data_IF_898706889826
#
_entry.id   IF_898706889826
#
_cell.length_a   1.000
_cell.length_b   1.000
_cell.length_c   1.000
_cell.angle_alpha   90.00
_cell.angle_beta   90.00
_cell.angle_gamma   90.00
#
_symmetry.space_group_name_H-M   'P 1'
#
loop_
_entity.id
_entity.type
_entity.pdbx_description
1 polymer ?
#
# COMPACT_ATOMS: atom_id res chain seq x y z
N UNK A 1 9.77 13.77 -7.49
CA UNK A 1 9.38 12.53 -7.78
C UNK A 1 10.03 11.88 -5.97
N UNK A 2 8.29 11.29 -5.25
CA UNK A 2 8.81 10.71 -4.85
C UNK A 2 9.76 9.04 -4.72
N UNK A 3 9.54 8.15 -3.53
CA UNK A 3 10.50 6.44 -4.07
C UNK A 3 9.33 6.19 -4.01
N UNK A 4 7.76 6.33 -3.67
CA UNK A 4 6.67 5.35 -3.68
C UNK A 4 6.21 5.74 -5.74
N UNK A 5 6.81 6.94 -6.18
CA UNK A 5 6.40 7.46 -7.32
C UNK A 5 7.77 6.33 -8.14
N UNK A 6 8.74 6.67 -8.10
CA UNK A 6 9.90 5.90 -8.65
C UNK A 6 9.17 4.12 -9.13
N UNK A 7 9.02 3.82 -7.26
CA UNK A 7 8.54 1.95 -7.21
C UNK A 7 7.69 2.06 -8.49
N UNK A 8 6.37 2.59 -8.15
CA UNK A 8 5.18 2.31 -8.98
C UNK A 8 5.32 2.73 -10.40
N UNK A 9 6.50 3.49 -11.01
CA UNK A 9 6.72 3.54 -12.02
C UNK A 9 7.85 2.36 -12.84
N UNK A 10 8.36 1.89 -11.82
CA UNK A 10 9.36 0.43 -11.98
C UNK A 10 8.34 -0.90 -12.50
N UNK A 11 7.56 -0.76 -12.00
CA UNK A 11 6.21 -2.19 -11.91
C UNK A 11 5.17 -1.46 -13.02
N UNK A 12 4.78 -0.55 -13.51
CA UNK A 12 4.04 -0.18 -14.44
C UNK A 12 4.17 0.51 -15.67
N UNK A 13 5.80 0.93 -15.86
CA UNK A 13 6.28 1.40 -17.26
C UNK A 13 5.67 2.55 -17.33
N UNK A 14 6.02 3.76 -18.46
CA UNK A 14 5.50 4.66 -18.87
C UNK A 14 4.19 4.79 -19.12
N UNK A 15 2.88 4.33 -18.43
CA UNK A 15 1.85 5.11 -18.48
C UNK A 15 1.32 6.30 -18.04
N UNK A 16 0.28 7.02 -18.71
CA UNK A 16 -0.02 8.31 -18.70
C UNK A 16 -1.31 8.44 -17.89
N UNK A 17 -0.77 8.13 -16.34
CA UNK A 17 -1.71 9.00 -15.52
C UNK A 17 -2.10 8.07 -14.13
N UNK A 18 -2.53 8.35 -13.17
CA UNK A 18 -2.76 7.90 -11.98
C UNK A 18 -1.78 7.43 -10.99
N UNK A 19 -0.68 7.41 -11.30
CA UNK A 19 0.49 7.21 -10.95
C UNK A 19 0.58 7.85 -9.31
N UNK A 20 0.52 9.44 -9.60
CA UNK A 20 0.94 10.52 -8.82
C UNK A 20 -0.18 10.21 -7.58
N UNK A 21 -1.45 10.01 -8.17
CA UNK A 21 -2.88 9.45 -6.89
C UNK A 21 -2.00 8.38 -6.02
N UNK A 22 -1.65 7.30 -6.60
CA UNK A 22 -1.77 5.82 -6.25
C UNK A 22 -0.71 5.93 -5.50
N UNK A 23 0.75 6.72 -5.37
CA UNK A 23 1.96 7.18 -4.52
C UNK A 23 1.81 7.62 -3.92
N UNK A 24 0.71 8.77 -3.41
CA UNK A 24 -0.09 9.59 -2.66
C UNK A 24 -0.75 8.58 -1.87
N UNK A 25 -1.23 7.75 -2.14
CA UNK A 25 -2.01 6.46 -1.34
C UNK A 25 -0.91 5.88 -0.12
N UNK A 26 0.20 5.23 -1.29
CA UNK A 26 1.22 4.42 -0.46
C UNK A 26 1.90 5.33 0.55
N UNK A 27 2.12 6.35 0.41
CA UNK A 27 2.62 7.39 0.90
C UNK A 27 1.90 7.83 2.34
N UNK A 28 0.41 7.82 1.82
CA UNK A 28 -0.34 8.14 2.83
C UNK A 28 -0.04 6.70 4.14
N UNK A 29 -0.46 5.45 3.34
CA UNK A 29 -0.89 4.32 4.21
C UNK A 29 0.94 3.69 4.57
N UNK A 30 2.10 4.41 4.30
CA UNK A 30 3.54 4.07 5.20
C UNK A 30 3.06 4.90 6.02
N UNK A 31 2.61 6.03 6.09
CA UNK A 31 2.96 7.15 7.32
C UNK A 31 1.79 6.45 8.39
N UNK A 32 0.19 6.17 8.09
CA UNK A 32 -0.45 5.39 8.75
C UNK A 32 0.62 3.91 9.75
N UNK A 33 1.17 3.26 8.74
CA UNK A 33 1.88 2.13 9.50
C UNK A 33 2.90 2.17 10.25
N UNK A 34 3.83 2.96 9.69
CA UNK A 34 5.17 3.59 10.55
C UNK A 34 5.12 4.59 11.18
N UNK A 35 4.15 6.24 10.79
CA UNK A 35 4.78 6.86 12.19
C UNK A 35 3.51 7.19 12.93
N UNK A 36 2.26 6.85 12.61
CA UNK A 36 1.13 6.89 13.51
C UNK A 36 1.11 5.44 14.17
N UNK A 37 1.52 4.49 14.09
CA UNK A 37 2.04 3.29 14.48
C UNK A 37 0.25 2.64 14.42
N UNK A 38 -0.29 2.57 13.69
CA UNK A 38 -1.54 1.62 13.20
C UNK A 38 -1.14 0.57 12.68
N UNK A 39 -1.96 -0.54 13.43
CA UNK A 39 -1.66 -1.62 13.03
C UNK A 39 -2.48 -1.70 11.17
N UNK A 40 -2.31 -2.83 10.45
CA UNK A 40 -2.68 -2.81 8.93
C UNK A 40 -4.82 -3.13 9.19
N UNK A 41 -4.82 -4.35 10.26
CA UNK A 41 -6.26 -4.40 10.45
C UNK A 41 -6.75 -3.58 11.14
N UNK A 42 -6.07 -2.05 11.53
CA UNK A 42 -6.80 -1.32 11.88
C UNK A 42 -7.17 0.19 10.76
N UNK A 43 -6.39 0.10 9.91
CA UNK A 43 -6.67 0.70 8.61
C UNK A 43 -7.49 0.53 7.68
N UNK A 44 -8.64 1.47 7.79
CA UNK A 44 -9.49 1.36 6.69
C UNK A 44 -9.08 2.65 6.20
N UNK A 45 -8.91 1.59 4.54
CA UNK A 45 -8.63 2.13 3.03
C UNK A 45 -9.61 3.03 3.20
N UNK A 46 -11.04 3.33 3.38
CA UNK A 46 -12.06 3.79 2.56
C UNK A 46 -11.99 5.53 4.02
N UNK A 47 -11.90 5.06 4.75
CA UNK A 47 -11.60 6.43 5.78
C UNK A 47 -10.69 6.88 6.21
N UNK A 48 -9.40 6.20 6.03
CA UNK A 48 -8.06 6.54 6.60
C UNK A 48 -7.38 7.29 5.25
N UNK A 49 -7.70 6.50 4.29
CA UNK A 49 -6.33 7.12 2.69
C UNK A 49 -7.29 7.49 1.86
N UNK A 50 -8.30 7.41 1.75
CA UNK A 50 -8.92 8.07 0.13
C UNK A 50 -9.78 9.58 0.66
N UNK A 51 -9.90 9.82 2.01
CA UNK A 51 -10.24 11.32 2.01
C UNK A 51 -9.15 11.92 1.98
N UNK A 52 -8.02 11.20 2.49
CA UNK A 52 -6.61 12.32 2.53
C UNK A 52 -6.15 12.19 0.79
N UNK A 53 -5.62 10.88 0.31
CA UNK A 53 -5.59 11.18 -1.54
C UNK A 53 -6.37 12.36 -1.87
N UNK A 54 -7.95 12.00 -1.40
CA UNK A 54 -8.75 13.46 -2.36
C UNK A 54 -8.63 14.71 -2.12
N UNK A 55 -8.18 15.52 -0.67
CA UNK A 55 -7.63 16.63 -0.77
C UNK A 55 -6.53 16.52 -0.85
N UNK A 56 -5.34 15.88 -1.27
CA UNK A 56 -4.07 16.12 -1.41
C UNK A 56 -3.74 16.55 -3.08
N UNK A 57 -4.79 15.41 -4.04
CA UNK A 57 -4.79 15.46 -5.13
C UNK A 57 -6.29 16.38 -6.11
N UNK A 58 -6.57 16.98 -5.26
CA UNK A 58 -8.28 17.91 -5.35
C UNK A 58 -9.10 16.71 -6.54
N UNK A 59 -9.26 15.93 -6.18
CA UNK A 59 -9.72 15.07 -6.55
C UNK A 59 -11.53 14.43 -5.55
N UNK A 60 -12.08 14.26 -5.97
CA UNK A 60 -13.29 13.69 -5.54
C UNK A 60 -13.09 12.18 -5.19
N UNK A 61 -13.81 12.20 -3.41
CA UNK A 61 -13.64 10.92 -3.17
C UNK A 61 -14.01 9.48 -4.03
N UNK A 62 -15.19 9.50 -5.04
CA UNK A 62 -14.92 8.99 -6.00
C UNK A 62 -14.21 8.32 -7.25
N UNK A 63 -13.62 9.66 -7.68
CA UNK A 63 -12.40 9.15 -8.55
C UNK A 63 -11.28 8.72 -8.19
N UNK A 64 -11.02 8.71 -6.57
CA UNK A 64 -9.86 8.55 -5.96
C UNK A 64 -10.28 6.84 -6.05
N UNK A 65 -11.40 6.26 -4.84
CA UNK A 65 -11.82 5.34 -4.52
C UNK A 65 -11.56 4.62 -6.04
N UNK A 66 -12.13 4.90 -7.14
CA UNK A 66 -12.08 3.78 -8.72
C UNK A 66 -10.95 3.75 -9.01
N UNK A 67 -10.28 5.24 -9.00
CA UNK A 67 -8.35 4.85 -9.73
C UNK A 67 -7.17 4.15 -8.49
N UNK A 68 -7.83 3.86 -7.21
CA UNK A 68 -6.98 3.28 -6.61
C UNK A 68 -7.40 1.84 -6.45
N UNK A 69 -8.11 1.46 -6.70
CA UNK A 69 -8.73 0.14 -7.10
C UNK A 69 -8.45 -0.46 -8.79
N UNK A 70 -8.11 0.34 -9.83
CA UNK A 70 -7.88 0.12 -10.58
C UNK A 70 -6.12 0.48 -10.76
N UNK A 71 -5.94 1.56 -10.29
CA UNK A 71 -3.98 0.91 -10.08
C UNK A 71 -3.32 -0.23 -9.40
N UNK A 72 -4.41 -0.63 -8.08
CA UNK A 72 -4.05 -1.43 -7.54
C UNK A 72 -4.28 -2.69 -8.03
N UNK A 73 -5.02 -3.26 -8.98
CA UNK A 73 -5.24 -4.10 -9.92
C UNK A 73 -4.35 -4.07 -11.05
N UNK A 74 -3.95 -2.84 -11.18
CA UNK A 74 -2.86 -2.70 -12.27
C UNK A 74 -1.65 -3.43 -12.23
N UNK A 75 -1.58 -2.49 -10.94
CA UNK A 75 -0.18 -3.05 -10.42
C UNK A 75 0.34 -4.97 -10.22
N UNK A 76 -1.04 -5.06 -9.54
CA UNK A 76 -0.85 -6.56 -9.31
C UNK A 76 -0.76 -7.59 -10.49
N UNK A 77 -1.25 -7.05 -11.87
CA UNK A 77 -1.69 -7.65 -13.22
C UNK A 77 -0.08 -7.31 -14.02
N UNK A 78 0.53 -6.69 -13.69
CA UNK A 78 1.93 -6.57 -13.73
C UNK A 78 3.02 -6.98 -12.82
N UNK A 79 2.96 -7.69 -11.99
CA UNK A 79 3.52 -8.43 -10.81
C UNK A 79 3.99 -9.54 -12.00
N UNK A 80 5.27 -10.31 -12.17
CA UNK A 80 5.70 -11.14 -12.92
C UNK A 80 6.04 -12.31 -11.30
N UNK A 81 7.13 -13.29 -11.63
CA UNK A 81 7.24 -14.14 -10.66
C UNK A 81 8.27 -13.36 -9.27
N UNK A 82 8.91 -12.69 -10.23
CA UNK A 82 10.60 -12.14 -9.79
C UNK A 82 9.54 -11.36 -8.83
N UNK A 83 8.74 -10.39 -9.38
CA UNK A 83 8.72 -8.93 -8.74
C UNK A 83 7.71 -9.23 -7.57
N UNK A 84 6.63 -10.37 -7.65
CA UNK A 84 6.18 -10.78 -6.35
C UNK A 84 7.03 -11.31 -5.43
N UNK A 85 8.10 -12.16 -5.73
CA UNK A 85 9.11 -12.41 -4.57
C UNK A 85 9.45 -10.83 -4.10
N UNK A 86 10.09 -10.43 -5.04
CA UNK A 86 10.70 -9.09 -4.42
C UNK A 86 10.22 -7.92 -3.19
N UNK A 87 8.50 -7.77 -4.37
CA UNK A 87 8.18 -7.21 -3.55
C UNK A 87 7.20 -7.30 -1.94
N UNK A 88 6.41 -9.38 -2.30
CA UNK A 88 5.73 -10.07 -1.61
C UNK A 88 6.17 -10.25 -0.82
N UNK A 89 7.08 -11.30 -1.28
CA UNK A 89 7.63 -12.24 -0.58
C UNK A 89 7.13 -13.80 -0.66
N UNK A 90 6.04 -13.91 -1.41
CA UNK A 90 5.27 -15.02 -1.35
C UNK A 90 5.02 -14.92 -2.76
N UNK A 91 3.90 -16.11 -3.75
CA UNK A 91 3.79 -16.38 -4.91
C UNK A 91 2.41 -16.34 -4.81
N UNK A 92 1.95 -15.42 -4.16
CA UNK A 92 0.24 -15.29 -4.26
C UNK A 92 -0.67 -16.00 -5.80
N UNK A 93 -1.81 -16.87 -5.22
CA UNK A 93 -2.30 -17.27 -6.61
C UNK A 93 -2.96 -15.64 -6.87
N UNK A 94 -3.94 -14.74 -5.65
CA UNK A 94 -5.01 -14.18 -6.68
C UNK A 94 -4.46 -13.13 -5.48
N UNK A 95 -4.51 -11.55 -5.77
CA UNK A 95 -5.16 -10.34 -4.68
C UNK A 95 -6.07 -10.47 -4.44
N UNK A 96 -6.27 -10.92 -2.79
CA UNK A 96 -7.40 -10.63 -1.93
C UNK A 96 -8.32 -9.53 -2.68
N UNK A 97 -7.53 -8.18 -2.26
CA UNK A 97 -8.34 -7.24 -2.65
C UNK A 97 -7.17 -6.18 -3.26
N UNK A 98 -7.88 -5.30 -4.40
CA UNK A 98 -6.76 -4.45 -5.29
C UNK A 98 -6.23 -3.17 -4.27
N UNK A 99 -6.58 -3.24 -2.93
CA UNK A 99 -6.18 -1.83 -1.29
C UNK A 99 -4.51 -2.79 -1.30
N UNK A 100 -4.69 -4.02 -1.57
CA UNK A 100 -3.63 -5.20 -0.63
C UNK A 100 -2.35 -4.57 -1.19
N UNK A 101 -2.30 -4.31 -2.52
CA UNK A 101 -1.28 -3.36 -3.01
C UNK A 101 -0.52 -2.04 -2.03
N UNK A 102 -1.42 -1.56 -1.44
CA UNK A 102 -1.06 -0.24 -1.12
C UNK A 102 -0.01 -0.56 0.41
N UNK A 103 -0.29 -1.80 1.04
CA UNK A 103 -0.02 -2.30 2.02
C UNK A 103 1.67 -2.63 1.48
N UNK A 104 1.86 -3.55 0.44
CA UNK A 104 2.85 -4.21 -0.15
C UNK A 104 3.65 -3.69 -0.35
N UNK A 105 3.33 -2.74 -1.16
CA UNK A 105 4.36 -1.32 -1.63
C UNK A 105 4.73 -0.36 -0.47
N UNK A 106 3.59 -0.28 0.33
CA UNK A 106 4.69 0.51 1.64
C UNK A 106 5.15 -0.21 1.98
N UNK A 107 5.19 -1.25 2.73
CA UNK A 107 5.98 -2.14 3.42
C UNK A 107 7.70 -2.62 2.67
N UNK A 108 7.53 -2.34 1.52
CA UNK A 108 8.71 -2.55 0.28
C UNK A 108 9.61 -1.13 0.40
N UNK A 109 8.36 0.33 0.77
CA UNK A 109 8.97 1.60 0.64
C UNK A 109 9.80 1.71 1.70
N UNK A 110 9.24 0.99 3.27
CA UNK A 110 10.02 1.64 4.65
C UNK A 110 11.31 0.74 4.71
N UNK A 111 11.08 -0.68 4.25
CA UNK A 111 12.10 -1.64 4.87
C UNK A 111 13.12 -2.00 3.85
N UNK A 112 12.74 -1.51 2.85
CA UNK A 112 13.35 -2.47 0.83
C UNK A 112 13.38 -3.88 1.30
N UNK A 113 12.62 -4.53 1.97
CA UNK A 113 11.73 -6.29 2.24
C UNK A 113 10.62 -6.35 1.50
N UNK A 114 10.82 -7.88 1.51
CA UNK A 114 9.40 -8.31 0.92
C UNK A 114 8.26 -8.28 2.18
N UNK A 115 6.68 -8.10 1.65
CA UNK A 115 5.92 -7.95 2.87
C UNK A 115 5.92 -8.99 3.87
N UNK A 116 5.90 -10.01 3.16
CA UNK A 116 5.41 -11.09 4.37
C UNK A 116 6.92 -11.40 5.33
N UNK A 117 8.00 -11.10 5.04
CA UNK A 117 9.41 -11.56 5.21
C UNK A 117 9.41 -10.10 6.70
N UNK A 118 9.31 -8.97 6.48
CA UNK A 118 8.92 -8.07 7.36
C UNK A 118 7.52 -8.57 8.66
N UNK A 119 6.41 -9.30 8.00
CA UNK A 119 5.78 -9.38 8.66
C UNK A 119 6.25 -10.47 9.76
N UNK A 120 6.94 -11.64 9.36
CA UNK A 120 7.47 -12.87 9.61
C UNK A 120 8.54 -12.29 10.82
N UNK A 121 8.75 -11.12 10.72
CA UNK A 121 9.83 -10.85 11.68
C UNK A 121 9.02 -9.86 13.28
N UNK A 122 7.93 -9.01 12.19
CA UNK A 122 7.49 -8.39 12.93
C UNK A 122 5.66 -8.30 13.23
N UNK A 123 5.43 -9.31 13.51
CA UNK A 123 3.67 -9.48 13.31
C UNK A 123 2.63 -8.85 14.23
N UNK A 124 3.47 -8.01 15.20
CA UNK A 124 2.43 -6.76 15.59
C UNK A 124 1.82 -5.62 14.76
N UNK A 125 2.62 -5.66 13.46
CA UNK A 125 2.52 -4.55 12.49
C UNK A 125 0.83 -4.82 11.90
N UNK A 126 0.71 -6.40 11.29
CA UNK A 126 -0.82 -6.51 11.23
C UNK A 126 -1.41 -6.89 12.18
N UNK A 127 -1.52 -7.32 13.12
CA UNK A 127 -2.50 -7.42 14.49
C UNK A 127 -1.80 -6.32 16.25
N UNK A 128 -2.09 -5.29 16.00
CA UNK A 128 -2.13 -4.68 17.16
C UNK A 128 -2.99 -5.39 18.03
N UNK A 129 -2.02 -6.50 18.94
CA UNK A 129 -3.36 -7.07 19.90
C UNK A 129 -3.54 -5.80 21.08
N UNK A 130 -5.01 -6.17 21.45
CA UNK A 130 -5.68 -4.96 22.27
C UNK A 130 -4.78 -5.24 23.86
N UNK A 131 -3.52 -4.47 23.44
CA UNK A 131 -3.17 -4.92 24.82
C UNK A 131 -3.87 -3.48 25.68
N UNK A 132 -4.83 -3.98 26.29
CA UNK A 132 -5.94 -3.26 27.48
C UNK A 132 -3.96 -2.46 28.11
N UNK A 133 -4.11 -1.01 28.10
CA UNK A 133 -3.86 -0.20 29.35
C UNK A 133 -4.17 -1.23 30.45
N UNK A 134 -2.82 -1.64 31.07
CA UNK A 134 -2.81 -1.90 32.45
C UNK A 134 -2.29 -0.74 33.03
N UNK A 135 -2.71 -0.48 33.58
CA UNK A 135 -3.16 0.73 34.19
C UNK A 135 -2.10 0.13 35.89
#
# INVERSE_FOLDING_TARGET
>A
MTKEEILIRSILGPIRGGVRTFACAVEITSRLLFEEDMAQDDILVTKHVYPEVARKTEKSYMAVARQLERMGNLCWDRLGKKERDLYIGKQLRDIRAPRDMLFYLAFYCHFDKPYYEVLEENPELLFRGKSGKKN
#
